data_IF_575616926014
#
_entry.id   IF_575616926014
#
_cell.length_a   1.000
_cell.length_b   1.000
_cell.length_c   1.000
_cell.angle_alpha   90.00
_cell.angle_beta   90.00
_cell.angle_gamma   90.00
#
_symmetry.space_group_name_H-M   'P 1'
#
loop_
_entity.id
_entity.type
_entity.pdbx_description
1 polymer ?
#
# COMPACT_ATOMS: atom_id res chain seq x y z
N UNK A 1 9.00 -6.71 8.93
CA UNK A 1 10.61 -7.50 9.32
C UNK A 1 11.20 -7.19 7.95
N UNK A 2 12.62 -6.41 8.21
CA UNK A 2 13.00 -6.73 6.71
C UNK A 2 14.10 -7.85 7.15
N UNK A 3 14.08 -8.55 6.07
CA UNK A 3 15.04 -9.91 6.56
C UNK A 3 16.24 -9.04 5.71
N UNK A 4 17.52 -8.72 6.89
CA UNK A 4 18.64 -8.44 6.55
C UNK A 4 19.64 -9.43 5.67
N UNK A 5 19.75 -9.79 4.59
CA UNK A 5 20.36 -9.88 3.58
C UNK A 5 21.78 -10.56 4.45
N UNK A 6 21.87 -11.65 4.72
CA UNK A 6 23.50 -12.23 4.53
C UNK A 6 24.30 -11.53 3.73
N UNK A 7 25.23 -10.35 4.20
CA UNK A 7 26.24 -9.91 3.38
C UNK A 7 26.90 -10.45 3.14
N UNK A 8 27.16 -11.86 3.85
CA UNK A 8 28.38 -12.78 3.33
C UNK A 8 28.30 -13.33 1.83
N UNK A 9 26.95 -13.70 0.91
CA UNK A 9 26.91 -13.79 -0.25
C UNK A 9 26.80 -12.77 -1.62
N UNK A 10 27.56 -13.26 -2.35
CA UNK A 10 27.78 -11.85 -3.43
C UNK A 10 26.70 -11.43 -4.26
N UNK A 11 25.41 -11.61 -3.86
CA UNK A 11 23.96 -12.01 -4.64
C UNK A 11 22.93 -11.48 -3.66
N UNK A 12 23.02 -10.27 -3.86
CA UNK A 12 21.77 -9.22 -3.15
C UNK A 12 20.88 -8.75 -4.03
N UNK A 13 19.68 -9.46 -3.97
CA UNK A 13 18.20 -9.05 -4.66
C UNK A 13 17.60 -7.93 -3.63
N UNK A 14 16.56 -7.19 -4.64
CA UNK A 14 15.85 -6.37 -3.58
C UNK A 14 14.74 -6.13 -4.49
N UNK A 15 13.50 -6.84 -4.22
CA UNK A 15 12.37 -6.38 -4.37
C UNK A 15 11.62 -4.94 -3.74
N UNK A 16 11.48 -4.28 -4.80
CA UNK A 16 10.63 -2.57 -4.90
C UNK A 16 9.12 -2.58 -5.02
N UNK A 17 8.28 -2.86 -3.81
CA UNK A 17 6.70 -3.14 -4.08
C UNK A 17 6.61 -1.57 -3.39
N UNK A 18 5.38 -0.81 -4.50
CA UNK A 18 4.83 0.29 -4.24
C UNK A 18 5.69 1.16 -3.99
N UNK A 19 7.02 1.63 -4.74
CA UNK A 19 7.55 2.44 -4.48
C UNK A 19 8.51 2.68 -5.94
N UNK A 20 8.46 3.90 -6.81
CA UNK A 20 9.67 3.92 -8.13
C UNK A 20 10.28 5.20 -8.20
N UNK A 21 10.65 5.34 -7.23
CA UNK A 21 11.61 6.86 -6.64
C UNK A 21 13.02 6.92 -5.63
N UNK A 22 13.93 6.54 -6.23
CA UNK A 22 14.94 6.69 -4.78
C UNK A 22 14.40 7.72 -3.55
N UNK A 23 14.04 8.93 -3.78
CA UNK A 23 13.62 9.94 -2.87
C UNK A 23 12.52 9.62 -1.85
N UNK A 24 11.63 8.27 -2.14
CA UNK A 24 10.65 7.70 -1.62
C UNK A 24 11.08 6.93 -0.91
N UNK A 25 12.09 6.11 -1.23
CA UNK A 25 12.54 4.88 -0.05
C UNK A 25 13.42 5.56 1.23
N UNK A 26 12.83 5.13 2.21
CA UNK A 26 13.23 5.02 3.52
C UNK A 26 14.58 4.41 3.90
N UNK A 27 15.72 3.70 2.82
CA UNK A 27 17.20 3.52 2.54
C UNK A 27 17.66 3.51 1.50
N UNK A 28 17.80 4.96 0.63
CA UNK A 28 18.25 5.22 -0.61
C UNK A 28 20.11 4.86 -1.09
N UNK A 29 20.53 4.44 0.05
CA UNK A 29 21.75 3.96 0.18
C UNK A 29 21.78 2.47 -0.34
N UNK A 30 21.00 1.88 -0.05
CA UNK A 30 20.68 0.57 -0.36
C UNK A 30 20.52 0.18 -1.84
N UNK A 31 20.13 1.20 -2.79
CA UNK A 31 19.70 0.75 -4.12
C UNK A 31 20.70 0.90 -4.70
N UNK A 32 22.38 1.73 -4.21
CA UNK A 32 23.63 1.26 -4.65
C UNK A 32 24.04 0.14 -4.59
N UNK A 33 24.19 -0.32 -3.35
CA UNK A 33 24.83 -1.37 -2.87
C UNK A 33 24.21 -3.15 -3.61
N UNK A 34 23.15 -3.49 -4.07
CA UNK A 34 21.79 -3.96 -4.77
C UNK A 34 22.34 -4.12 -6.28
N UNK A 35 22.90 -5.37 -6.42
CA UNK A 35 22.73 -5.70 -8.26
C UNK A 35 22.00 -6.24 -8.62
N UNK A 36 20.74 -6.35 -7.97
CA UNK A 36 19.73 -6.96 -8.54
C UNK A 36 18.68 -6.41 -8.38
N UNK A 37 17.89 -5.20 -8.72
CA UNK A 37 16.85 -4.30 -8.16
C UNK A 37 15.46 -5.06 -9.52
N UNK A 38 14.56 -5.18 -8.85
CA UNK A 38 13.04 -5.26 -9.29
C UNK A 38 11.79 -4.12 -8.78
N UNK A 39 11.31 -3.16 -9.88
CA UNK A 39 10.53 -2.43 -9.21
C UNK A 39 9.12 -2.61 -9.52
N UNK A 40 8.33 -2.64 -8.54
CA UNK A 40 6.80 -2.87 -9.27
C UNK A 40 5.63 -2.08 -8.03
N UNK A 41 5.10 -1.10 -9.01
CA UNK A 41 4.47 0.01 -8.54
C UNK A 41 3.78 0.42 -9.68
N UNK A 42 2.36 0.96 -8.90
CA UNK A 42 1.14 1.55 -9.64
C UNK A 42 1.17 3.15 -9.65
N UNK A 43 1.84 3.79 -9.10
CA UNK A 43 2.02 4.91 -8.91
C UNK A 43 2.26 6.26 -10.23
N UNK A 44 2.19 7.21 -10.66
CA UNK A 44 2.81 7.63 -12.01
C UNK A 44 3.91 8.07 -11.90
N UNK A 45 5.11 7.12 -12.96
CA UNK A 45 6.32 7.71 -12.88
C UNK A 45 6.69 9.33 -12.89
N UNK A 46 7.91 9.81 -12.44
CA UNK A 46 8.29 10.94 -12.36
C UNK A 46 9.41 11.06 -13.12
N UNK A 47 10.31 12.18 -13.45
CA UNK A 47 11.84 12.07 -13.81
C UNK A 47 12.60 11.68 -13.17
N UNK A 48 12.33 11.20 -12.10
CA UNK A 48 13.37 10.50 -11.26
C UNK A 48 12.79 8.58 -11.45
N UNK A 49 14.07 8.61 -11.90
CA UNK A 49 13.69 6.85 -12.02
C UNK A 49 14.78 6.38 -11.16
N UNK A 50 14.83 4.74 -10.21
CA UNK A 50 15.46 3.88 -10.62
C UNK A 50 16.37 3.40 -11.14
N UNK A 51 17.25 3.92 -11.58
CA UNK A 51 17.88 3.54 -13.22
C UNK A 51 18.54 2.54 -13.06
N UNK A 52 19.13 1.70 -12.06
CA UNK A 52 19.60 0.00 -12.05
C UNK A 52 18.53 -0.90 -11.65
N UNK A 53 17.64 -0.30 -11.86
CA UNK A 53 16.69 -1.69 -11.56
C UNK A 53 16.62 -2.73 -13.11
N UNK A 54 16.86 -4.13 -12.79
CA UNK A 54 16.77 -5.07 -14.16
C UNK A 54 15.25 -4.76 -14.61
N UNK A 55 14.29 -4.91 -13.84
CA UNK A 55 13.10 -5.04 -14.10
C UNK A 55 12.01 -3.52 -13.43
N UNK A 56 11.93 -3.02 -14.22
CA UNK A 56 11.01 -1.75 -13.49
C UNK A 56 9.23 -2.31 -14.24
N UNK A 57 8.65 -2.20 -13.22
CA UNK A 57 7.20 -2.81 -13.96
C UNK A 57 6.07 -1.57 -13.36
N UNK A 58 5.98 -0.58 -14.14
CA UNK A 58 5.10 0.39 -13.29
C UNK A 58 3.97 0.85 -14.11
N UNK A 59 2.74 0.24 -13.38
CA UNK A 59 1.45 0.92 -14.10
C UNK A 59 0.20 1.42 -13.61
N UNK A 60 0.18 2.35 -13.73
CA UNK A 60 -0.48 3.48 -13.41
C UNK A 60 -2.12 3.52 -13.12
N UNK A 61 -2.49 2.11 -13.81
CA UNK A 61 -3.62 1.87 -14.50
C UNK A 61 -4.36 0.79 -13.14
N UNK A 62 -3.38 -0.12 -12.91
CA UNK A 62 -3.89 -0.73 -11.33
C UNK A 62 -3.99 0.23 -10.12
N UNK A 63 -4.82 -0.76 -9.92
CA UNK A 63 -5.32 0.06 -8.35
C UNK A 63 -4.95 0.13 -7.05
N UNK A 64 -3.58 -0.89 -6.92
CA UNK A 64 -2.40 -0.94 -5.94
C UNK A 64 -1.48 -1.89 -6.74
N UNK A 65 -0.20 -1.61 -5.78
CA UNK A 65 0.63 -2.70 -6.18
C UNK A 65 0.26 -4.04 -5.36
N UNK A 66 -0.45 -4.20 -4.19
CA UNK A 66 -1.03 -5.73 -3.62
C UNK A 66 -2.11 -6.17 -5.17
N UNK A 67 -2.60 -5.74 -5.50
CA UNK A 67 -3.13 -6.01 -7.41
C UNK A 67 -2.43 -6.31 -8.37
N UNK A 68 -1.22 -6.01 -8.28
CA UNK A 68 -0.35 -6.55 -9.30
C UNK A 68 0.27 -7.38 -9.05
N UNK A 69 0.79 -7.82 -7.54
CA UNK A 69 1.75 -8.62 -7.09
C UNK A 69 0.72 -9.90 -6.89
N UNK A 70 -0.45 -9.87 -6.56
CA UNK A 70 -1.91 -10.66 -6.87
C UNK A 70 -1.90 -11.29 -8.10
N UNK A 71 -1.86 -10.63 -9.12
CA UNK A 71 -1.69 -11.26 -10.57
C UNK A 71 -0.57 -11.78 -10.92
N UNK A 72 0.51 -11.26 -10.80
CA UNK A 72 2.07 -12.07 -10.91
C UNK A 72 2.15 -13.58 -10.35
N UNK A 73 1.37 -13.65 -8.87
CA UNK A 73 1.27 -14.49 -8.05
C UNK A 73 0.57 -15.85 -8.51
N UNK A 74 -0.49 -15.47 -9.86
CA UNK A 74 -1.07 -16.59 -10.20
C UNK A 74 -0.68 -17.43 -11.39
N UNK A 75 0.78 -16.81 -11.95
CA UNK A 75 1.22 -17.04 -13.21
C UNK A 75 2.92 -17.15 -12.94
N UNK A 76 3.49 -16.72 -11.94
CA UNK A 76 4.97 -17.03 -12.15
C UNK A 76 5.26 -18.48 -11.24
N UNK A 77 4.44 -19.30 -10.93
CA UNK A 77 4.61 -20.74 -10.40
C UNK A 77 3.18 -21.38 -10.23
N UNK A 78 3.68 -22.55 -10.93
CA UNK A 78 2.33 -23.37 -10.55
C UNK A 78 2.42 -23.97 -8.68
N UNK A 79 1.73 -24.24 -8.57
CA UNK A 79 1.07 -24.00 -6.75
C UNK A 79 1.88 -23.88 -5.91
N UNK A 80 1.82 -22.35 -6.02
CA UNK A 80 2.36 -21.29 -4.62
C UNK A 80 1.04 -21.10 -3.93
N UNK A 81 1.31 -21.30 -2.61
CA UNK A 81 0.85 -21.35 -1.42
C UNK A 81 1.10 -20.07 -0.82
N UNK A 82 -0.26 -18.90 -0.86
CA UNK A 82 -0.13 -18.11 0.51
C UNK A 82 -0.93 -18.53 1.57
N UNK A 83 -0.15 -18.08 2.58
CA UNK A 83 -0.72 -18.04 3.46
C UNK A 83 -1.79 -17.04 3.67
N UNK A 84 -2.98 -17.33 4.77
CA UNK A 84 -4.16 -16.60 5.09
C UNK A 84 -4.14 -15.31 5.45
N UNK A 85 -2.88 -14.89 6.46
CA UNK A 85 -2.04 -13.98 6.59
C UNK A 85 -1.62 -12.93 5.32
N UNK A 86 -1.40 -13.59 4.83
CA UNK A 86 -0.50 -12.81 3.36
C UNK A 86 -1.12 -12.25 2.35
N UNK A 87 -2.15 -12.98 2.56
CA UNK A 87 -3.61 -12.68 1.55
C UNK A 87 -4.42 -12.03 2.39
N UNK A 88 -4.63 -12.00 3.10
CA UNK A 88 -5.15 -10.50 4.39
C UNK A 88 -4.36 -9.36 3.94
N UNK A 89 -3.36 -9.50 4.25
CA UNK A 89 -2.41 -8.61 3.90
C UNK A 89 -3.06 -7.63 2.85
N UNK A 90 -2.47 -8.68 1.61
CA UNK A 90 -2.64 -8.10 0.31
C UNK A 90 -4.12 -7.49 0.08
N UNK A 91 -5.23 -8.45 0.64
CA UNK A 91 -6.61 -7.33 0.15
C UNK A 91 -6.88 -6.40 0.98
N UNK A 92 -6.04 -6.04 2.01
CA UNK A 92 -6.40 -5.25 3.07
C UNK A 92 -5.25 -3.77 2.27
N UNK A 93 -4.14 -3.90 1.43
CA UNK A 93 -3.46 -3.01 0.33
C UNK A 93 -4.44 -3.01 -0.70
N UNK A 94 -5.64 -3.81 -1.21
CA UNK A 94 -6.22 -3.10 -2.12
C UNK A 94 -7.25 -2.40 -1.24
N UNK A 95 -7.88 -2.65 -0.76
CA UNK A 95 -8.85 -1.78 0.24
C UNK A 95 -8.34 -0.77 0.75
N UNK A 96 -7.25 -0.44 1.05
CA UNK A 96 -7.04 1.15 1.34
C UNK A 96 -6.59 1.68 -0.02
N UNK A 97 -5.90 1.50 -0.93
CA UNK A 97 -5.80 2.34 -1.87
C UNK A 97 -7.05 2.43 -3.44
N UNK A 98 -8.34 1.44 -2.54
CA UNK A 98 -9.26 1.66 -3.64
C UNK A 98 -10.43 2.28 -3.30
N UNK A 99 -9.86 2.42 -1.36
CA UNK A 99 -10.72 3.34 -0.54
C UNK A 99 -12.55 2.31 -0.62
N UNK A 100 -12.29 1.16 -0.33
CA UNK A 100 -13.01 -0.29 -0.08
C UNK A 100 -14.09 -0.22 -1.37
N UNK A 101 -12.62 -0.41 -2.16
CA UNK A 101 -13.29 -0.58 -3.75
C UNK A 101 -14.27 0.26 -4.38
N UNK A 102 -14.49 1.71 -3.67
CA UNK A 102 -14.62 2.87 -4.55
C UNK A 102 -14.41 3.51 -5.70
N UNK A 103 -12.81 3.50 -5.33
CA UNK A 103 -11.40 4.62 -6.04
C UNK A 103 -11.12 3.80 -7.51
N UNK A 104 -10.52 4.09 -8.60
CA UNK A 104 -9.71 3.30 -9.08
C UNK A 104 -9.60 1.84 -9.24
N UNK A 105 -11.21 1.19 -9.34
CA UNK A 105 -11.45 -0.19 -9.60
C UNK A 105 -11.67 -0.62 -10.51
N UNK A 106 -10.89 -1.75 -11.17
CA UNK A 106 -11.19 -2.31 -12.68
C UNK A 106 -11.68 -3.94 -12.45
N UNK A 107 -12.12 -4.53 -13.61
CA UNK A 107 -12.37 -6.53 -13.60
C UNK A 107 -11.18 -6.37 -12.74
N UNK A 108 -9.91 -6.27 -12.96
CA UNK A 108 -8.38 -6.64 -12.74
C UNK A 108 -8.17 -6.90 -10.94
N UNK A 109 -8.82 -5.62 -10.50
CA UNK A 109 -9.36 -5.30 -8.88
C UNK A 109 -9.82 -6.30 -8.03
N UNK A 110 -10.94 -6.81 -8.92
CA UNK A 110 -12.04 -7.87 -8.49
C UNK A 110 -11.68 -9.19 -8.92
N UNK A 111 -10.79 -9.39 -9.64
CA UNK A 111 -10.25 -10.41 -10.33
C UNK A 111 -9.10 -10.94 -8.74
N UNK A 112 -8.22 -9.97 -8.99
CA UNK A 112 -7.23 -10.52 -7.97
C UNK A 112 -7.81 -10.31 -6.07
N UNK A 113 -8.53 -9.28 -5.78
CA UNK A 113 -9.43 -9.36 -4.34
C UNK A 113 -10.35 -10.86 -4.69
N UNK A 114 -10.72 -11.42 -5.71
CA UNK A 114 -11.26 -12.89 -5.71
C UNK A 114 -10.29 -13.95 -5.67
N UNK A 115 -8.97 -13.90 -6.20
CA UNK A 115 -7.87 -14.93 -6.49
C UNK A 115 -7.41 -14.76 -4.56
N UNK A 116 -7.39 -13.31 -4.00
CA UNK A 116 -6.83 -13.44 -2.19
C UNK A 116 -8.11 -14.31 -1.60
N UNK A 117 -9.31 -14.33 -1.80
CA UNK A 117 -9.91 -14.81 -1.16
C UNK A 117 -9.93 -16.27 -1.37
N UNK A 118 -10.02 -16.55 -2.33
CA UNK A 118 -9.45 -18.32 -2.89
C UNK A 118 -8.52 -18.81 -1.69
N UNK A 119 -7.57 -17.88 -1.67
CA UNK A 119 -6.29 -18.37 -1.03
C UNK A 119 -6.36 -18.09 0.71
N UNK A 120 -7.41 -17.62 1.20
CA UNK A 120 -8.20 -17.30 2.70
C UNK A 120 -8.21 -16.50 2.82
N UNK A 121 -8.04 -14.93 2.41
CA UNK A 121 -8.18 -13.63 2.97
C UNK A 121 -9.75 -13.64 3.25
N UNK A 122 -9.82 -12.86 4.45
CA UNK A 122 -11.29 -12.94 5.12
C UNK A 122 -11.08 -11.43 5.51
N UNK A 123 -12.59 -10.98 5.06
CA UNK A 123 -13.38 -9.54 5.35
C UNK A 123 -13.00 -8.95 6.33
N UNK A 124 -13.60 -9.82 7.49
CA UNK A 124 -13.32 -9.63 8.48
C UNK A 124 -12.59 -9.57 9.28
N UNK A 125 -11.47 -10.26 9.11
CA UNK A 125 -10.06 -10.00 9.75
C UNK A 125 -9.45 -8.94 9.23
N UNK A 126 -9.21 -8.39 7.98
CA UNK A 126 -9.12 -7.33 7.22
C UNK A 126 -9.68 -6.24 8.12
N UNK A 127 -11.08 -6.12 8.06
CA UNK A 127 -11.82 -4.84 8.57
C UNK A 127 -11.17 -4.64 10.11
N UNK A 128 -10.80 -5.52 10.34
CA UNK A 128 -10.24 -5.78 12.11
C UNK A 128 -9.09 -4.49 12.44
N UNK A 129 -8.11 -4.96 11.08
CA UNK A 129 -6.98 -4.25 10.83
C UNK A 129 -6.73 -2.50 11.28
N UNK A 130 -8.18 -2.39 10.10
CA UNK A 130 -8.30 -0.60 10.11
C UNK A 130 -9.39 -0.19 11.26
N UNK A 131 -9.90 -0.58 12.30
CA UNK A 131 -10.34 -0.45 13.83
C UNK A 131 -9.09 0.82 14.14
N UNK A 132 -9.76 2.03 13.99
CA UNK A 132 -9.51 2.67 15.06
C UNK A 132 -9.47 2.96 16.19
N UNK A 133 -8.57 3.51 17.26
CA UNK A 133 -8.64 3.04 18.38
C UNK A 133 -10.02 4.35 19.10
N UNK A 134 -10.23 4.51 20.04
CA UNK A 134 -11.15 5.12 20.83
C UNK A 134 -11.23 6.60 20.78
N UNK A 135 -9.29 6.58 21.18
CA UNK A 135 -9.19 8.29 20.58
C UNK A 135 -9.29 9.22 19.22
N UNK A 136 -8.85 8.62 18.62
CA UNK A 136 -8.50 8.89 16.92
C UNK A 136 -10.24 8.95 16.09
N UNK A 137 -11.05 7.86 17.11
CA UNK A 137 -12.27 7.97 16.58
C UNK A 137 -13.16 9.87 16.85
N UNK A 138 -12.99 9.73 18.41
CA UNK A 138 -12.71 10.90 18.81
C UNK A 138 -12.78 12.32 18.49
N UNK A 139 -11.32 12.46 18.28
CA UNK A 139 -10.54 12.77 17.51
C UNK A 139 -11.54 13.39 15.76
N UNK A 140 -11.19 12.24 14.90
CA UNK A 140 -12.30 12.73 14.07
C UNK A 140 -13.54 13.07 14.10
N UNK A 141 -14.62 12.62 14.72
CA UNK A 141 -15.80 13.19 15.41
C UNK A 141 -15.56 14.48 15.53
N UNK A 142 -14.57 15.38 16.55
CA UNK A 142 -14.46 16.53 16.81
C UNK A 142 -14.12 17.46 15.61
N UNK A 143 -13.33 16.68 14.87
CA UNK A 143 -13.01 17.87 13.53
C UNK A 143 -14.27 17.74 12.91
N UNK A 144 -14.74 16.69 12.42
CA UNK A 144 -16.62 16.92 11.40
C UNK A 144 -17.02 17.48 12.63
N UNK A 145 -17.36 17.68 13.61
CA UNK A 145 -18.16 18.64 14.59
C UNK A 145 -17.91 19.66 14.15
N UNK A 146 -16.53 20.20 14.61
CA UNK A 146 -16.18 21.90 14.88
C UNK A 146 -16.07 22.30 12.71
N UNK A 147 -16.04 21.18 11.73
CA UNK A 147 -16.19 21.83 10.22
C UNK A 147 -17.22 23.02 9.87
N UNK A 148 -16.89 24.26 9.72
CA UNK A 148 -17.54 24.91 9.19
C UNK A 148 -17.32 25.25 7.27
N UNK A 149 -18.74 25.44 7.43
CA UNK A 149 -18.93 25.44 4.99
C UNK A 149 -18.66 26.80 4.85
N UNK A 150 -17.75 26.75 3.98
CA UNK A 150 -17.09 28.06 3.32
C UNK A 150 -17.38 28.22 1.95
N UNK A 151 -18.37 29.39 1.57
CA UNK A 151 -18.59 29.63 0.31
C UNK A 151 -19.29 28.26 -0.50
N UNK A 152 -19.77 27.64 0.54
CA UNK A 152 -21.41 26.36 -0.10
C UNK A 152 -20.42 24.98 -0.67
N UNK A 153 -19.16 25.45 -1.21
CA UNK A 153 -18.23 24.28 -1.44
C UNK A 153 -17.15 23.74 -0.94
N UNK A 154 -17.05 24.05 0.45
CA UNK A 154 -15.54 23.82 0.99
C UNK A 154 -15.76 23.60 2.43
N UNK A 155 -15.61 22.76 2.89
CA UNK A 155 -15.62 22.33 4.79
C UNK A 155 -13.90 22.25 4.76
N UNK A 156 -13.99 23.23 6.29
CA UNK A 156 -13.00 23.57 6.63
C UNK A 156 -13.00 22.92 8.25
N UNK A 157 -12.29 21.68 8.63
CA UNK A 157 -12.42 21.34 9.70
C UNK A 157 -11.10 21.29 10.47
N UNK A 158 -10.63 21.95 11.51
CA UNK A 158 -9.43 21.50 12.09
C UNK A 158 -9.42 20.07 13.25
N UNK A 159 -8.46 19.21 13.22
CA UNK A 159 -8.23 18.30 13.88
C UNK A 159 -7.60 18.93 14.61
N UNK A 160 -7.97 18.62 16.41
CA UNK A 160 -7.24 18.99 17.65
C UNK A 160 -5.84 17.69 17.54
N UNK A 161 -4.79 18.03 17.56
CA UNK A 161 -3.63 17.55 17.50
C UNK A 161 -2.70 17.37 18.99
N UNK A 162 -3.51 17.59 20.23
CA UNK A 162 -3.04 17.07 21.76
C UNK A 162 -3.37 15.52 21.79
N UNK A 163 -2.79 15.04 22.16
CA UNK A 163 -2.88 13.61 22.91
C UNK A 163 -2.74 12.36 21.59
N UNK A 164 -3.02 13.09 19.90
CA UNK A 164 -3.07 12.04 19.07
C UNK A 164 -1.39 11.94 18.43
N UNK A 165 -0.80 10.60 18.45
CA UNK A 165 0.31 10.21 18.16
C UNK A 165 0.58 10.18 16.26
N UNK A 166 -0.70 10.42 15.74
CA UNK A 166 0.07 10.66 14.31
C UNK A 166 -1.44 11.52 13.73
N UNK A 167 -1.58 12.94 13.58
CA UNK A 167 -2.75 13.86 13.90
C UNK A 167 -3.10 13.73 12.18
N UNK A 168 -2.12 13.66 11.19
CA UNK A 168 -2.26 13.87 9.66
C UNK A 168 -2.49 12.66 9.31
N UNK A 169 -2.59 11.57 10.44
CA UNK A 169 -2.97 10.08 9.45
C UNK A 169 -4.78 9.86 9.79
N UNK A 170 -5.02 10.62 10.96
CA UNK A 170 -6.38 10.36 11.56
C UNK A 170 -7.55 11.51 10.58
N UNK A 171 -6.50 12.69 10.00
CA UNK A 171 -7.32 13.79 9.59
C UNK A 171 -7.38 13.08 7.78
N UNK A 172 -6.37 12.13 7.34
CA UNK A 172 -6.48 12.26 6.02
C UNK A 172 -7.27 10.50 6.08
N UNK A 173 -7.75 10.21 6.92
CA UNK A 173 -8.84 8.86 6.75
C UNK A 173 -10.67 9.47 7.00
#
# INVERSE_FOLDING_TARGET
EIEVCDWSSDVCSSDLVDVNRPSITDAPELLKLVKTIVVMDHHRQSSEVISNAVLSYVEPYASSACEMVAEVLQYIADGIKIKSAEADAMYAGIVIDTNNFTNQTGVRTFEAAAFLRRNGADVTRVRKLFRDDMQDYKARAAAISSAEIYREAFSIGVCPSEGLPSPTIVCAQ
#
